data_IF_465317166886
#
_entry.id   IF_465317166886
#
_cell.length_a   1.000
_cell.length_b   1.000
_cell.length_c   1.000
_cell.angle_alpha   90.00
_cell.angle_beta   90.00
_cell.angle_gamma   90.00
#
_symmetry.space_group_name_H-M   'P 1'
#
loop_
_entity.id
_entity.type
_entity.pdbx_description
1 polymer ?
#
# COMPACT_ATOMS: atom_id res chain seq x y z
N UNK A 1 -6.49 -29.83 -6.37
CA UNK A 1 -6.75 -29.72 -4.69
C UNK A 1 -8.30 -29.85 -4.66
N UNK A 2 -8.75 -30.90 -4.26
CA UNK A 2 -10.23 -31.46 -3.82
C UNK A 2 -11.07 -30.87 -3.19
N UNK A 3 -12.06 -30.02 -3.80
CA UNK A 3 -12.89 -29.14 -2.74
C UNK A 3 -13.97 -30.60 -2.19
N UNK A 4 -13.78 -30.42 -1.21
CA UNK A 4 -14.95 -31.80 -0.14
C UNK A 4 -16.07 -30.78 -0.07
N UNK A 5 -17.28 -31.20 -0.57
CA UNK A 5 -18.73 -30.70 -0.70
C UNK A 5 -19.32 -31.48 0.39
N UNK A 6 -19.11 -31.01 1.97
CA UNK A 6 -19.87 -31.95 2.73
C UNK A 6 -21.47 -31.92 2.28
N UNK A 7 -22.06 -32.96 2.02
CA UNK A 7 -22.97 -33.63 1.65
C UNK A 7 -24.35 -32.68 2.88
N UNK A 8 -25.30 -31.33 2.47
CA UNK A 8 -26.19 -31.08 3.79
C UNK A 8 -26.83 -32.12 3.67
N UNK A 9 -27.10 -33.06 4.44
CA UNK A 9 -28.12 -34.00 4.76
C UNK A 9 -29.62 -33.31 5.57
N UNK A 10 -31.12 -33.78 5.78
CA UNK A 10 -32.28 -33.21 5.61
C UNK A 10 -31.72 -33.70 7.36
N UNK A 11 -31.81 -32.42 7.88
CA UNK A 11 -32.10 -32.44 9.47
C UNK A 11 -33.23 -32.48 10.07
N UNK A 12 -34.27 -33.07 9.47
CA UNK A 12 -35.24 -33.75 10.01
C UNK A 12 -35.41 -35.20 9.82
N UNK A 13 -34.79 -35.91 8.86
CA UNK A 13 -34.66 -37.63 8.67
C UNK A 13 -33.46 -38.09 8.15
N UNK A 14 -31.92 -36.96 7.92
CA UNK A 14 -31.16 -38.06 7.34
C UNK A 14 -30.36 -37.63 6.31
N UNK A 15 -31.57 -37.51 5.05
CA UNK A 15 -31.78 -37.65 3.61
C UNK A 15 -30.59 -36.66 3.18
N UNK A 16 -29.66 -37.54 1.86
CA UNK A 16 -29.09 -35.77 1.17
C UNK A 16 -29.67 -35.52 0.36
N UNK A 17 -31.36 -36.15 -0.12
CA UNK A 17 -32.03 -35.62 -1.41
C UNK A 17 -32.56 -34.53 -1.68
N UNK A 18 -32.81 -33.74 -0.03
CA UNK A 18 -33.82 -32.80 0.32
C UNK A 18 -33.17 -31.71 1.45
N UNK A 19 -33.69 -30.67 1.30
CA UNK A 19 -33.50 -29.72 2.99
C UNK A 19 -34.97 -30.07 3.43
N UNK A 20 -34.63 -29.45 4.39
CA UNK A 20 -35.33 -29.94 5.89
C UNK A 20 -36.97 -29.07 5.85
N UNK A 21 -37.28 -28.14 5.34
CA UNK A 21 -38.18 -27.88 5.05
C UNK A 21 -39.17 -28.47 4.04
N UNK A 22 -38.53 -28.96 2.80
CA UNK A 22 -38.97 -30.23 1.79
C UNK A 22 -39.44 -31.56 2.45
N UNK A 23 -39.03 -31.99 3.61
CA UNK A 23 -39.20 -33.16 4.03
C UNK A 23 -40.34 -33.66 3.86
N UNK A 24 -40.69 -34.66 3.11
CA UNK A 24 -41.88 -35.66 3.15
C UNK A 24 -42.40 -36.31 3.88
N UNK A 25 -41.65 -36.57 5.05
CA UNK A 25 -41.51 -36.50 6.50
C UNK A 25 -41.98 -35.38 7.32
N UNK A 26 -42.95 -34.59 7.13
CA UNK A 26 -43.17 -34.27 7.83
C UNK A 26 -44.58 -34.39 9.02
N UNK A 27 -43.37 -34.78 10.17
CA UNK A 27 -44.27 -35.14 11.41
C UNK A 27 -45.04 -34.35 11.82
N UNK A 28 -46.59 -34.43 11.82
CA UNK A 28 -47.47 -33.41 11.62
C UNK A 28 -47.50 -33.72 13.63
N UNK A 29 -46.69 -33.63 14.31
CA UNK A 29 -46.59 -33.16 15.66
C UNK A 29 -46.30 -31.87 16.29
N UNK A 30 -47.45 -31.23 16.36
CA UNK A 30 -47.13 -29.70 16.70
C UNK A 30 -48.81 -29.29 17.29
N UNK A 31 -49.32 -30.25 18.00
CA UNK A 31 -50.53 -30.25 18.62
C UNK A 31 -50.60 -31.39 19.90
N UNK A 32 -50.54 -30.47 21.11
CA UNK A 32 -50.59 -31.02 22.25
C UNK A 32 -49.56 -31.81 23.27
N UNK A 33 -49.73 -31.69 24.28
CA UNK A 33 -48.65 -32.35 25.89
C UNK A 33 -47.52 -32.42 25.40
N UNK A 34 -46.81 -31.73 26.36
CA UNK A 34 -45.57 -31.89 26.53
C UNK A 34 -45.92 -32.88 28.12
N UNK A 35 -45.71 -33.77 28.22
CA UNK A 35 -45.91 -34.78 29.27
C UNK A 35 -44.28 -35.46 29.62
N UNK A 36 -43.37 -35.44 30.33
CA UNK A 36 -42.62 -36.52 31.17
C UNK A 36 -42.18 -37.25 30.11
N UNK A 37 -40.42 -37.80 30.35
CA UNK A 37 -40.24 -39.44 30.45
C UNK A 37 -38.39 -39.45 29.20
N UNK A 38 -37.83 -39.57 30.22
CA UNK A 38 -36.66 -40.09 29.81
C UNK A 38 -35.43 -40.19 28.66
N UNK A 39 -34.40 -39.58 28.84
CA UNK A 39 -33.53 -40.20 28.01
C UNK A 39 -33.12 -41.95 27.73
N UNK A 40 -31.87 -42.40 26.83
CA UNK A 40 -30.25 -41.39 27.14
C UNK A 40 -30.14 -40.91 24.89
N UNK A 41 -28.72 -40.39 25.47
CA UNK A 41 -28.24 -40.16 23.71
C UNK A 41 -26.31 -40.05 24.63
N UNK A 42 -25.67 -41.05 24.31
CA UNK A 42 -24.46 -41.33 24.28
C UNK A 42 -23.13 -40.16 24.28
N UNK A 43 -22.12 -40.68 25.05
CA UNK A 43 -20.78 -39.27 24.95
C UNK A 43 -20.40 -39.92 23.58
N UNK A 44 -19.25 -38.90 23.47
CA UNK A 44 -17.97 -39.26 22.67
C UNK A 44 -17.02 -38.08 23.26
N UNK A 45 -15.74 -38.40 23.27
CA UNK A 45 -14.58 -37.61 24.07
C UNK A 45 -13.60 -36.70 23.61
N UNK A 46 -13.52 -35.50 24.31
CA UNK A 46 -12.49 -34.80 23.41
C UNK A 46 -11.08 -34.61 25.18
N UNK A 47 -10.43 -34.68 24.18
CA UNK A 47 -9.09 -34.22 25.33
C UNK A 47 -8.90 -32.74 26.71
N UNK A 48 -8.51 -32.81 27.34
CA UNK A 48 -8.15 -30.97 28.03
C UNK A 48 -6.72 -30.88 27.47
N UNK A 49 -6.96 -29.54 27.31
CA UNK A 49 -5.70 -28.74 27.71
C UNK A 49 -6.07 -28.11 28.34
N UNK A 50 -4.66 -28.30 29.63
CA UNK A 50 -4.93 -27.55 30.46
C UNK A 50 -4.17 -26.19 30.38
N UNK A 51 -4.61 -25.05 31.29
CA UNK A 51 -4.01 -23.64 31.22
C UNK A 51 -4.54 -23.25 32.55
N UNK A 52 -3.98 -22.38 33.62
CA UNK A 52 -3.95 -22.55 35.04
C UNK A 52 -4.73 -21.22 35.00
N UNK A 53 -5.46 -21.74 35.90
CA UNK A 53 -6.70 -20.69 35.96
C UNK A 53 -6.03 -19.26 37.74
N UNK A 54 -6.29 -18.43 37.24
CA UNK A 54 -5.85 -16.85 38.02
C UNK A 54 -6.86 -16.41 39.27
N UNK A 55 -7.26 -16.26 40.54
CA UNK A 55 -8.24 -16.29 41.33
C UNK A 55 -8.66 -14.87 41.07
N UNK A 56 -10.23 -14.83 41.10
CA UNK A 56 -11.04 -13.19 41.35
C UNK A 56 -10.76 -12.62 42.34
N UNK A 57 -10.95 -11.73 42.38
CA UNK A 57 -10.85 -10.43 43.53
C UNK A 57 -11.58 -10.76 44.05
N UNK A 58 -12.13 -9.86 45.77
CA UNK A 58 -12.80 -9.62 46.49
C UNK A 58 -13.83 -8.78 46.42
N UNK A 59 -14.95 -8.86 47.00
CA UNK A 59 -16.36 -7.71 46.67
C UNK A 59 -15.94 -6.77 48.23
N UNK A 60 -16.51 -5.27 47.82
CA UNK A 60 -16.76 -4.61 48.50
C UNK A 60 -17.33 -4.49 50.14
N UNK A 61 -17.34 -4.37 50.66
CA UNK A 61 -18.36 -4.78 51.85
C UNK A 61 -19.64 -3.88 52.39
N UNK A 62 -20.75 -4.16 52.29
CA UNK A 62 -21.84 -3.99 52.45
C UNK A 62 -21.77 -2.66 53.31
N UNK A 63 -22.74 -1.53 53.07
CA UNK A 63 -23.29 -0.54 53.64
C UNK A 63 -24.58 -0.81 54.48
N UNK A 64 -24.90 -1.12 55.84
CA UNK A 64 -26.10 -1.25 56.41
C UNK A 64 -26.89 -0.40 56.15
N UNK A 65 -28.37 -0.24 55.60
CA UNK A 65 -29.50 0.24 55.79
C UNK A 65 -30.70 -0.30 56.31
N UNK A 66 -30.68 -0.72 57.74
CA UNK A 66 -31.62 -0.78 58.64
C UNK A 66 -32.85 -0.59 58.60
N UNK A 67 -33.78 -1.17 57.61
CA UNK A 67 -35.34 -0.77 58.05
C UNK A 67 -36.00 -2.33 58.02
N UNK A 68 -36.83 -2.64 59.36
CA UNK A 68 -37.85 -3.61 59.40
C UNK A 68 -38.42 -4.95 58.44
N UNK A 69 -37.86 -6.05 58.78
CA UNK A 69 -38.49 -7.22 58.70
C UNK A 69 -39.81 -7.22 59.79
N UNK A 70 -41.00 -7.41 58.62
CA UNK A 70 -42.36 -7.78 59.17
C UNK A 70 -42.39 -8.91 58.47
N UNK A 71 -42.58 -10.19 58.77
CA UNK A 71 -43.33 -11.48 58.02
C UNK A 71 -44.76 -11.03 57.86
N UNK A 72 -45.04 -11.55 56.21
CA UNK A 72 -46.42 -11.55 55.76
C UNK A 72 -46.60 -12.64 54.86
N UNK A 73 -47.27 -13.94 55.25
CA UNK A 73 -47.13 -15.06 54.49
C UNK A 73 -48.32 -14.51 53.17
N UNK A 74 -48.35 -15.44 52.03
CA UNK A 74 -49.39 -15.71 51.38
C UNK A 74 -50.30 -14.20 50.81
N UNK A 75 -49.88 -13.92 49.69
CA UNK A 75 -50.93 -14.20 48.20
C UNK A 75 -50.34 -13.47 47.11
N UNK A 76 -50.52 -14.33 45.75
CA UNK A 76 -49.92 -13.72 44.77
C UNK A 76 -51.24 -12.80 44.37
N UNK A 77 -50.41 -11.47 44.29
CA UNK A 77 -50.93 -10.06 43.31
C UNK A 77 -50.25 -9.83 42.95
N UNK A 78 -50.14 -9.67 41.79
CA UNK A 78 -49.55 -9.18 40.55
C UNK A 78 -49.94 -8.04 40.44
N UNK A 79 -48.97 -6.91 40.96
CA UNK A 79 -49.20 -5.77 40.89
C UNK A 79 -48.91 -5.08 39.52
N UNK A 80 -50.50 -5.12 38.76
CA UNK A 80 -50.90 -5.11 37.37
C UNK A 80 -50.67 -3.42 37.15
N UNK A 81 -48.84 -2.78 36.85
CA UNK A 81 -48.68 -1.63 36.64
C UNK A 81 -46.84 -1.58 36.80
N UNK A 82 -46.22 -2.46 37.23
CA UNK A 82 -45.20 -2.05 37.88
C UNK A 82 -43.70 -2.90 37.12
N UNK A 83 -44.28 -3.92 36.48
CA UNK A 83 -43.53 -5.05 35.34
C UNK A 83 -42.99 -4.26 34.46
N UNK A 84 -43.59 -3.36 34.01
CA UNK A 84 -43.22 -2.72 32.69
C UNK A 84 -41.99 -1.41 32.95
N UNK A 85 -41.89 -0.84 34.26
CA UNK A 85 -40.99 -0.06 34.61
C UNK A 85 -39.61 -0.56 34.97
N UNK A 86 -39.63 -1.86 35.39
CA UNK A 86 -38.38 -2.46 36.24
C UNK A 86 -37.90 -2.75 34.67
N UNK A 87 -38.57 -3.42 34.28
CA UNK A 87 -37.64 -4.07 32.50
C UNK A 87 -37.24 -2.98 31.26
N UNK A 88 -38.13 -1.48 31.72
CA UNK A 88 -37.57 -0.73 31.14
C UNK A 88 -36.20 -0.07 31.81
N UNK A 89 -36.39 -0.23 33.11
CA UNK A 89 -34.81 0.15 33.71
C UNK A 89 -33.54 -0.77 33.56
N UNK A 90 -34.16 -1.87 33.13
CA UNK A 90 -33.44 -3.03 33.01
C UNK A 90 -32.15 -2.93 31.21
N UNK A 91 -33.37 -2.54 30.59
CA UNK A 91 -33.38 -2.22 29.15
C UNK A 91 -32.15 -0.71 29.42
N UNK A 92 -32.09 0.40 30.13
CA UNK A 92 -31.50 1.39 29.81
C UNK A 92 -30.37 0.87 30.37
N UNK A 93 -30.09 0.02 31.27
CA UNK A 93 -28.93 -0.13 31.82
C UNK A 93 -27.62 -1.10 30.99
N UNK A 94 -28.52 -2.18 29.83
CA UNK A 94 -27.89 -2.58 29.00
C UNK A 94 -27.40 -2.11 27.50
N UNK A 95 -28.58 -1.21 27.18
CA UNK A 95 -28.40 -0.13 26.11
C UNK A 95 -26.76 0.58 26.65
N UNK A 96 -27.10 1.21 28.02
CA UNK A 96 -25.43 1.72 28.37
C UNK A 96 -24.27 1.51 28.45
N UNK A 97 -24.43 -0.12 28.95
CA UNK A 97 -23.26 -1.30 29.16
C UNK A 97 -22.84 -1.30 27.50
N UNK A 98 -23.50 -1.89 26.50
CA UNK A 98 -23.24 -1.99 25.23
C UNK A 98 -22.55 -1.06 24.52
N UNK A 99 -23.38 0.51 25.11
CA UNK A 99 -22.74 1.70 24.08
C UNK A 99 -21.47 1.90 24.71
N UNK A 100 -20.93 1.58 26.06
CA UNK A 100 -19.77 2.02 26.26
C UNK A 100 -18.80 0.87 25.83
N UNK A 101 -19.22 -0.17 25.67
CA UNK A 101 -18.79 -1.45 25.38
C UNK A 101 -18.34 -1.42 23.35
N UNK A 102 -18.88 -0.78 22.67
CA UNK A 102 -18.52 -0.07 21.52
C UNK A 102 -17.75 1.11 21.60
N UNK A 103 -18.03 2.19 22.84
CA UNK A 103 -16.76 3.08 21.99
C UNK A 103 -15.67 2.74 22.95
N UNK A 104 -15.31 1.68 23.81
CA UNK A 104 -14.43 1.27 23.88
C UNK A 104 -13.56 0.16 22.92
N UNK A 105 -14.46 -0.50 22.12
CA UNK A 105 -14.18 -0.86 20.74
C UNK A 105 -13.73 -0.18 19.45
N UNK A 106 -14.45 0.71 19.41
CA UNK A 106 -14.12 1.74 18.40
C UNK A 106 -12.77 2.80 18.57
N UNK A 107 -12.79 3.27 20.33
CA UNK A 107 -11.59 3.74 20.65
C UNK A 107 -10.22 2.78 20.44
N UNK A 108 -10.16 1.67 20.56
CA UNK A 108 -9.24 0.52 20.76
C UNK A 108 -8.94 -0.09 19.15
N UNK A 109 -9.89 0.38 18.41
CA UNK A 109 -9.79 0.20 16.96
C UNK A 109 -8.93 1.24 15.86
N UNK A 110 -9.81 2.51 16.58
CA UNK A 110 -8.88 3.71 16.12
C UNK A 110 -7.59 3.97 16.62
N UNK A 111 -6.86 3.25 18.27
CA UNK A 111 -5.54 3.72 18.26
C UNK A 111 -4.93 2.50 17.53
N UNK A 112 -5.16 1.44 17.75
CA UNK A 112 -4.47 -0.18 16.44
C UNK A 112 -4.22 0.85 14.99
N UNK A 113 -5.11 1.43 14.57
CA UNK A 113 -5.02 2.30 13.30
C UNK A 113 -4.36 3.44 13.07
N UNK A 114 -4.11 4.27 14.22
CA UNK A 114 -3.29 5.37 14.78
C UNK A 114 -1.52 4.98 14.82
N UNK A 115 -1.67 3.53 15.39
CA UNK A 115 -0.42 2.79 15.74
C UNK A 115 0.18 2.30 14.37
N UNK A 116 -0.11 1.78 13.61
CA UNK A 116 -0.12 1.00 12.23
C UNK A 116 0.45 2.32 11.03
N UNK A 117 -0.78 3.52 11.22
CA UNK A 117 0.01 5.02 10.79
C UNK A 117 1.51 5.17 11.39
N UNK A 118 1.67 5.54 12.56
CA UNK A 118 2.78 5.96 13.19
C UNK A 118 4.20 4.73 12.51
N UNK A 119 3.77 3.64 12.50
CA UNK A 119 4.73 2.71 12.25
C UNK A 119 4.96 2.79 10.56
N UNK A 120 4.44 3.07 9.71
CA UNK A 120 3.93 3.60 8.25
C UNK A 120 5.29 4.61 8.05
N UNK A 121 4.87 5.74 9.08
CA UNK A 121 5.09 7.08 8.76
C UNK A 121 6.98 6.85 9.52
N UNK A 122 7.41 5.98 10.63
CA UNK A 122 8.65 5.63 10.92
C UNK A 122 9.33 5.41 9.84
N UNK A 123 9.18 3.91 9.48
CA UNK A 123 9.37 3.55 8.01
C UNK A 123 9.84 4.32 6.97
N UNK A 124 8.78 5.17 6.75
CA UNK A 124 9.28 6.10 5.75
C UNK A 124 9.86 7.01 6.06
N UNK A 125 10.02 7.57 7.03
CA UNK A 125 11.33 8.31 7.88
C UNK A 125 12.52 7.70 7.98
N UNK A 126 12.70 6.37 8.18
CA UNK A 126 14.15 5.35 8.16
C UNK A 126 14.58 5.30 6.71
N UNK A 127 13.75 4.97 5.47
CA UNK A 127 13.98 5.02 4.37
C UNK A 127 14.35 6.45 3.53
N UNK A 128 13.89 7.32 3.54
CA UNK A 128 14.43 9.15 3.33
C UNK A 128 15.96 9.07 4.05
N UNK A 129 16.19 8.99 5.12
CA UNK A 129 16.94 9.30 5.71
C UNK A 129 17.94 8.29 5.43
N UNK A 130 17.94 6.98 5.09
CA UNK A 130 18.99 5.94 4.32
C UNK A 130 18.87 6.36 2.86
N UNK A 131 18.34 7.36 2.23
CA UNK A 131 18.13 7.59 0.85
C UNK A 131 19.28 8.85 1.27
N UNK A 132 19.24 10.04 2.09
CA UNK A 132 20.36 10.71 2.23
C UNK A 132 21.02 10.43 2.72
N UNK A 133 21.91 9.41 3.50
CA UNK A 133 22.85 9.00 3.50
C UNK A 133 23.74 8.26 2.49
N UNK A 134 22.86 7.73 1.83
CA UNK A 134 23.52 7.19 0.31
C UNK A 134 24.27 8.59 -0.73
N UNK A 135 23.47 9.47 -0.62
CA UNK A 135 23.62 10.71 -1.15
C UNK A 135 24.73 11.15 -0.59
N UNK A 136 24.96 11.01 0.09
CA UNK A 136 25.98 11.82 1.16
C UNK A 136 27.41 10.88 0.84
N UNK A 137 27.01 9.71 0.58
CA UNK A 137 28.30 8.66 0.62
C UNK A 137 28.74 8.99 -0.98
N UNK A 138 27.67 8.57 -1.70
CA UNK A 138 28.26 9.10 -3.09
C UNK A 138 29.20 10.04 -3.59
N UNK A 139 28.79 11.22 -2.83
CA UNK A 139 29.31 12.63 -2.83
C UNK A 139 30.42 12.22 -2.54
N UNK A 140 30.92 11.74 -0.88
CA UNK A 140 32.29 11.35 -0.49
C UNK A 140 33.05 10.30 -1.40
N UNK A 141 32.45 9.31 -1.97
CA UNK A 141 32.95 8.79 -2.48
C UNK A 141 33.74 8.92 -4.32
N UNK A 142 32.39 10.38 -4.66
CA UNK A 142 33.13 10.82 -5.92
C UNK A 142 33.95 11.80 -5.94
N UNK A 143 34.22 12.64 -4.28
CA UNK A 143 35.18 13.78 -4.71
C UNK A 143 36.68 12.51 -3.82
N UNK A 144 36.65 11.58 -3.66
CA UNK A 144 37.60 10.68 -3.14
C UNK A 144 38.31 10.54 -4.05
N UNK A 145 37.87 9.40 -4.67
CA UNK A 145 37.99 9.45 -6.43
C UNK A 145 38.45 10.50 -7.10
N UNK A 146 38.06 11.42 -6.97
CA UNK A 146 38.74 13.03 -8.19
C UNK A 146 40.34 13.08 -7.10
N UNK A 147 40.25 12.92 -5.54
CA UNK A 147 41.32 13.21 -5.37
C UNK A 147 42.43 12.28 -5.18
N UNK A 148 41.48 10.82 -5.42
CA UNK A 148 42.75 9.69 -5.85
C UNK A 148 43.36 9.26 -7.28
N UNK A 149 42.45 10.30 -8.01
CA UNK A 149 42.56 10.22 -9.49
C UNK A 149 43.72 11.69 -9.75
N UNK A 150 43.97 12.82 -9.07
CA UNK A 150 44.75 13.76 -8.93
C UNK A 150 45.97 13.14 -8.20
N UNK A 151 46.06 12.59 -7.20
CA UNK A 151 46.91 12.10 -6.44
C UNK A 151 47.90 11.36 -7.70
N UNK A 152 46.90 10.14 -8.17
CA UNK A 152 47.84 9.41 -9.12
C UNK A 152 48.62 9.73 -9.99
N UNK A 153 47.78 10.76 -10.76
CA UNK A 153 48.25 12.26 -12.07
C UNK A 153 49.38 12.86 -11.22
N UNK A 154 49.55 12.92 -10.75
CA UNK A 154 50.92 13.98 -9.60
C UNK A 154 52.10 12.90 -9.64
N UNK A 155 51.67 11.75 -8.93
CA UNK A 155 52.61 10.16 -9.00
C UNK A 155 53.37 9.98 -10.27
N UNK A 156 52.77 10.53 -11.42
CA UNK A 156 52.80 9.84 -12.43
C UNK A 156 53.75 10.86 -13.24
N UNK A 157 53.70 12.13 -12.82
CA UNK A 157 54.52 13.23 -13.07
C UNK A 157 55.60 13.34 -12.00
N UNK A 158 55.58 13.20 -11.32
CA UNK A 158 56.66 12.84 -10.02
C UNK A 158 57.71 11.82 -10.60
N UNK A 159 56.95 10.70 -10.74
CA UNK A 159 58.01 9.61 -11.48
C UNK A 159 58.39 9.82 -12.87
N UNK A 160 57.84 11.09 -14.08
CA UNK A 160 58.53 11.41 -14.58
C UNK A 160 59.08 12.54 -14.87
N UNK A 161 59.42 13.50 -14.09
CA UNK A 161 60.58 14.30 -13.30
C UNK A 161 61.44 13.62 -12.82
N UNK A 162 61.89 12.32 -12.34
CA UNK A 162 62.55 11.86 -11.59
C UNK A 162 63.42 10.39 -12.58
N UNK A 163 62.41 9.92 -13.29
CA UNK A 163 63.11 9.40 -14.24
C UNK A 163 63.93 10.53 -15.38
N UNK A 164 63.61 11.95 -15.65
CA UNK A 164 63.96 12.42 -16.32
C UNK A 164 65.31 13.24 -15.58
N UNK A 165 65.39 13.49 -14.57
CA UNK A 165 66.68 13.55 -13.75
C UNK A 165 67.70 12.35 -13.67
N UNK A 166 67.32 10.99 -13.94
CA UNK A 166 68.31 9.77 -14.07
C UNK A 166 68.82 10.42 -15.53
N UNK A 167 67.91 10.82 -16.69
CA UNK A 167 68.22 10.42 -17.99
C UNK A 167 68.91 11.76 -18.18
N UNK A 168 68.99 12.95 -17.65
CA UNK A 168 69.72 13.97 -17.00
C UNK A 168 70.82 14.07 -16.54
N UNK A 169 71.35 12.90 -16.03
CA UNK A 169 72.69 12.10 -15.43
C UNK A 169 73.36 11.71 -16.17
N UNK A 170 72.66 11.04 -17.46
CA UNK A 170 73.24 10.37 -18.64
C UNK A 170 73.15 11.36 -19.79
N UNK A 171 72.44 12.31 -19.70
CA UNK A 171 72.02 13.49 -20.96
C UNK A 171 73.15 14.18 -20.25
N UNK A 172 73.77 14.82 -19.10
CA UNK A 172 74.85 15.48 -18.24
C UNK A 172 76.13 15.12 -18.75
N UNK A 173 76.28 13.63 -18.85
CA UNK A 173 77.13 12.66 -19.40
C UNK A 173 77.35 13.01 -20.96
N UNK A 174 76.70 12.96 -21.43
CA UNK A 174 76.34 12.99 -23.07
C UNK A 174 76.38 14.61 -23.37
N UNK A 175 76.21 15.58 -22.27
CA UNK A 175 75.86 17.01 -22.99
C UNK A 175 77.72 17.19 -22.41
N UNK A 176 78.26 16.48 -21.49
CA UNK A 176 79.58 16.98 -20.98
C UNK A 176 80.92 16.06 -22.72
N UNK A 177 80.09 14.74 -23.09
CA UNK A 177 81.26 14.06 -24.32
C UNK A 177 80.81 15.05 -25.55
N UNK A 178 79.28 15.95 -25.64
CA UNK A 178 79.05 16.49 -26.28
C UNK A 178 79.88 18.27 -26.77
N UNK A 179 79.87 18.43 -25.34
CA UNK A 179 80.80 19.51 -24.87
C UNK A 179 82.19 19.54 -25.29
N UNK A 180 82.88 18.35 -25.10
CA UNK A 180 84.11 17.77 -25.72
C UNK A 180 84.15 17.70 -26.99
N UNK A 181 83.19 17.35 -27.75
CA UNK A 181 83.15 17.38 -28.89
C UNK A 181 82.83 18.05 -30.07
N UNK A 182 82.46 19.77 -29.23
CA UNK A 182 82.05 21.04 -29.67
C UNK A 182 83.59 21.91 -29.02
N UNK A 183 84.04 21.18 -28.45
CA UNK A 183 85.58 22.08 -27.84
C UNK A 183 86.45 21.88 -28.86
N UNK A 184 86.28 20.42 -29.64
CA UNK A 184 87.41 19.49 -30.19
C UNK A 184 86.96 20.08 -32.06
N UNK A 185 85.72 20.25 -32.43
CA UNK A 185 85.16 20.95 -33.23
C UNK A 185 85.20 22.55 -33.11
N UNK A 186 85.35 23.11 -31.77
CA UNK A 186 85.37 24.98 -32.04
C UNK A 186 86.61 24.99 -32.19
N UNK A 187 87.55 24.01 -31.65
CA UNK A 187 89.08 24.20 -32.28
C UNK A 187 89.65 23.79 -33.40
N UNK A 188 87.92 23.25 -34.02
CA UNK A 188 87.81 23.26 -35.45
C UNK A 188 87.27 24.33 -36.19
N UNK A 189 86.33 24.80 -35.56
CA UNK A 189 85.49 25.71 -36.42
C UNK A 189 85.69 26.93 -36.13
N UNK A 190 86.54 27.36 -35.39
CA UNK A 190 87.65 28.43 -35.15
C UNK A 190 88.05 28.87 -36.49
N UNK A 191 88.06 27.95 -37.46
CA UNK A 191 88.93 27.57 -39.19
C UNK A 191 87.38 28.05 -39.78
N UNK A 192 86.17 28.01 -39.30
CA UNK A 192 85.39 27.93 -40.18
C UNK A 192 83.68 28.35 -39.36
N UNK A 193 83.49 29.81 -39.73
CA UNK A 193 81.96 30.50 -39.05
C UNK A 193 80.86 29.92 -39.53
N UNK A 194 80.05 30.31 -38.92
CA UNK A 194 78.89 30.58 -38.26
C UNK A 194 77.50 29.92 -39.13
N UNK A 195 76.95 30.43 -37.92
CA UNK A 195 75.10 30.21 -37.90
C UNK A 195 73.83 29.27 -37.62
N UNK A 196 73.33 29.63 -37.00
CA UNK A 196 71.67 29.58 -37.17
C UNK A 196 70.84 28.34 -36.53
N UNK A 197 70.02 28.95 -35.83
CA UNK A 197 68.83 27.87 -34.84
C UNK A 197 67.36 27.57 -35.32
N UNK A 198 66.66 26.51 -34.99
CA UNK A 198 65.86 25.90 -34.92
C UNK A 198 65.04 25.90 -34.67
N UNK A 199 63.55 26.61 -34.22
CA UNK A 199 62.33 26.22 -34.00
C UNK A 199 61.67 25.35 -34.28
N UNK A 200 61.04 24.84 -32.81
CA UNK A 200 60.46 23.51 -32.86
C UNK A 200 59.12 23.76 -32.79
N UNK A 201 57.76 23.82 -32.68
CA UNK A 201 56.42 24.16 -32.95
C UNK A 201 55.87 22.53 -32.85
N UNK A 202 55.83 22.22 -31.59
CA UNK A 202 54.57 20.90 -31.51
C UNK A 202 52.64 21.03 -31.77
N UNK A 203 52.41 19.77 -32.06
CA UNK A 203 50.80 19.82 -33.30
C UNK A 203 49.93 19.93 -31.89
N UNK A 204 48.70 20.85 -32.63
CA UNK A 204 47.27 21.20 -31.91
C UNK A 204 46.09 19.98 -32.18
N UNK A 205 47.29 19.21 -32.31
CA UNK A 205 45.58 18.02 -33.10
C UNK A 205 44.87 17.36 -31.97
N UNK A 206 45.62 17.20 -30.69
CA UNK A 206 44.88 16.94 -29.35
C UNK A 206 43.85 17.54 -28.67
N UNK A 207 43.35 19.12 -28.75
CA UNK A 207 42.84 19.85 -28.00
C UNK A 207 41.91 19.98 -28.94
N UNK A 208 41.53 19.38 -29.98
CA UNK A 208 40.33 19.72 -31.15
C UNK A 208 39.44 18.60 -30.49
N UNK A 209 40.31 17.61 -30.54
CA UNK A 209 39.04 16.35 -30.31
C UNK A 209 38.40 16.19 -28.74
N UNK A 210 39.36 16.96 -27.66
CA UNK A 210 38.77 17.04 -27.04
C UNK A 210 37.44 17.88 -26.65
N UNK A 211 37.53 18.81 -26.97
CA UNK A 211 36.13 19.75 -27.43
C UNK A 211 35.17 19.22 -27.90
N UNK A 212 35.55 18.65 -29.12
CA UNK A 212 34.11 17.84 -30.04
C UNK A 212 33.54 16.74 -29.33
N UNK A 213 34.34 16.22 -28.12
CA UNK A 213 33.63 14.75 -27.05
C UNK A 213 33.35 16.00 -25.92
N UNK A 214 33.35 16.93 -25.49
CA UNK A 214 32.52 17.51 -24.59
C UNK A 214 31.38 18.62 -25.18
N UNK A 215 31.39 19.02 -26.60
CA UNK A 215 29.97 18.81 -27.14
C UNK A 215 29.59 17.85 -27.22
N UNK A 216 29.72 17.02 -27.79
CA UNK A 216 29.09 15.58 -27.58
C UNK A 216 28.28 15.16 -26.49
N UNK A 217 29.04 15.28 -25.48
CA UNK A 217 28.78 15.06 -24.07
C UNK A 217 27.35 16.10 -23.92
N UNK A 218 27.67 17.45 -24.29
CA UNK A 218 26.43 18.36 -23.55
C UNK A 218 25.53 18.24 -24.34
N UNK A 219 25.49 17.45 -25.58
CA UNK A 219 24.25 16.69 -26.43
C UNK A 219 23.41 15.89 -25.91
N UNK A 220 24.21 15.19 -25.52
CA UNK A 220 23.70 13.83 -24.92
C UNK A 220 22.76 14.25 -23.78
N UNK A 221 23.74 15.21 -22.62
CA UNK A 221 22.72 15.43 -21.60
C UNK A 221 21.56 16.08 -21.72
N UNK A 222 21.84 17.32 -22.59
CA UNK A 222 20.19 17.46 -23.07
C UNK A 222 19.15 17.40 -23.93
N UNK A 223 20.02 15.94 -24.70
CA UNK A 223 18.68 14.64 -24.89
C UNK A 223 18.02 13.83 -23.51
N UNK A 224 19.17 13.45 -22.90
CA UNK A 224 18.80 13.07 -21.55
C UNK A 224 17.83 13.99 -20.69
N UNK A 225 17.88 15.20 -20.66
CA UNK A 225 16.76 15.99 -19.67
C UNK A 225 15.86 15.96 -20.59
N UNK A 226 15.70 16.55 -21.98
CA UNK A 226 14.35 16.33 -22.42
C UNK A 226 13.66 15.16 -22.25
N UNK A 227 14.47 13.92 -22.31
CA UNK A 227 13.21 12.74 -22.47
C UNK A 227 13.25 12.72 -20.71
N UNK A 228 13.28 13.14 -19.61
CA UNK A 228 13.49 13.17 -18.41
C UNK A 228 12.05 14.01 -18.38
N UNK A 229 12.45 15.58 -18.89
CA UNK A 229 11.10 16.34 -18.76
C UNK A 229 9.82 15.80 -20.13
N UNK A 230 9.91 15.10 -20.98
CA UNK A 230 8.46 14.67 -21.20
C UNK A 230 8.12 13.09 -20.44
N UNK A 231 8.68 12.38 -19.79
CA UNK A 231 8.77 11.63 -19.16
C UNK A 231 7.87 12.01 -17.59
N UNK A 232 8.54 13.13 -17.55
CA UNK A 232 7.72 13.82 -15.97
C UNK A 232 6.40 14.86 -16.83
N UNK A 233 6.07 14.92 -17.60
CA UNK A 233 4.94 15.30 -18.31
C UNK A 233 4.12 14.37 -18.27
N UNK A 234 3.99 13.23 -19.18
CA UNK A 234 3.28 11.91 -18.87
C UNK A 234 2.76 11.72 -17.30
N UNK A 235 4.21 11.37 -16.38
CA UNK A 235 3.79 11.35 -14.51
C UNK A 235 2.42 11.96 -14.06
N UNK A 236 2.95 13.15 -14.37
CA UNK A 236 2.13 14.63 -13.98
C UNK A 236 0.36 14.31 -14.55
N UNK A 237 0.30 13.82 -16.08
CA UNK A 237 -1.04 13.59 -16.63
C UNK A 237 -1.46 12.43 -16.10
N UNK A 238 -0.72 11.12 -15.51
CA UNK A 238 -1.57 10.09 -15.13
C UNK A 238 -1.70 10.34 -13.55
N UNK A 239 -1.04 11.35 -12.82
CA UNK A 239 -1.64 11.61 -10.98
C UNK A 239 -2.56 12.49 -10.89
N UNK A 240 -2.48 13.65 -12.32
CA UNK A 240 -4.55 14.05 -12.54
C UNK A 240 -5.17 13.25 -12.73
N UNK A 241 -5.37 12.47 -13.43
CA UNK A 241 -6.16 11.42 -13.72
C UNK A 241 -6.38 10.68 -12.54
N UNK A 242 -5.45 9.71 -11.45
CA UNK A 242 -5.43 9.02 -10.22
C UNK A 242 -6.07 10.25 -9.35
N UNK A 243 -5.96 11.27 -9.34
CA UNK A 243 -6.84 12.20 -8.21
C UNK A 243 -8.22 12.60 -8.57
N UNK A 244 -8.53 12.45 -10.00
CA UNK A 244 -9.52 12.43 -10.23
C UNK A 244 -10.24 11.34 -10.06
N UNK A 245 -10.20 10.07 -9.98
CA UNK A 245 -10.68 8.60 -10.10
C UNK A 245 -10.64 9.04 -8.24
N UNK A 246 -10.03 8.84 -7.57
CA UNK A 246 -9.83 8.88 -6.23
C UNK A 246 -11.21 9.72 -5.82
N UNK A 247 -11.17 11.27 -6.23
CA UNK A 247 -12.07 12.04 -5.63
C UNK A 247 -13.43 11.69 -6.57
N UNK A 248 -13.70 10.49 -7.11
CA UNK A 248 -14.81 10.16 -7.76
C UNK A 248 -15.25 8.88 -6.77
N UNK A 249 -14.35 8.46 -6.18
CA UNK A 249 -14.19 7.17 -5.26
C UNK A 249 -15.16 7.96 -4.31
N UNK A 250 -14.22 8.84 -3.54
CA UNK A 250 -15.09 9.63 -2.08
C UNK A 250 -16.28 10.14 -2.43
N UNK A 251 -16.64 10.87 -3.63
CA UNK A 251 -17.89 11.03 -3.82
C UNK A 251 -18.91 9.30 -3.74
N UNK A 252 -18.49 8.87 -4.35
CA UNK A 252 -19.63 7.55 -4.19
C UNK A 252 -19.53 7.03 -3.21
N UNK A 253 -18.26 7.16 -2.57
CA UNK A 253 -18.78 6.36 -1.31
C UNK A 253 -19.64 7.78 -0.30
N UNK A 254 -19.35 9.01 -0.62
CA UNK A 254 -20.08 10.07 0.36
C UNK A 254 -21.52 10.16 -0.04
N UNK A 255 -22.07 9.63 -1.52
CA UNK A 255 -23.25 8.76 -1.68
C UNK A 255 -23.86 7.28 -0.76
N UNK A 256 -23.29 6.39 -0.99
CA UNK A 256 -23.63 5.71 -0.43
C UNK A 256 -24.00 5.62 1.39
N UNK A 257 -23.38 6.24 2.26
CA UNK A 257 -23.23 7.20 3.21
C UNK A 257 -24.19 7.73 3.27
N UNK A 258 -24.69 8.72 2.24
CA UNK A 258 -26.21 9.60 2.55
C UNK A 258 -27.69 8.45 1.89
N UNK A 259 -27.40 7.38 0.79
CA UNK A 259 -27.92 6.61 0.95
C UNK A 259 -28.34 5.60 2.13
N UNK A 260 -27.34 5.28 2.72
CA UNK A 260 -27.24 4.10 4.14
C UNK A 260 -28.17 5.54 5.37
N UNK A 261 -27.73 6.29 5.67
CA UNK A 261 -28.40 7.86 6.59
C UNK A 261 -29.89 7.66 6.34
N UNK A 262 -30.69 7.71 4.86
CA UNK A 262 -31.36 8.31 4.55
C UNK A 262 -31.95 6.97 4.63
N UNK A 263 -31.83 5.23 4.10
CA UNK A 263 -32.33 3.99 4.95
C UNK A 263 -32.78 3.87 6.01
N UNK A 264 -32.36 4.59 6.88
CA UNK A 264 -31.68 4.81 8.55
C UNK A 264 -33.33 5.72 9.21
N UNK A 265 -33.42 6.48 8.46
CA UNK A 265 -34.29 7.79 8.91
C UNK A 265 -35.68 7.16 9.27
N UNK A 266 -35.79 7.10 10.54
CA UNK A 266 -37.02 6.64 10.60
C UNK A 266 -38.99 7.44 10.85
N UNK A 267 -38.66 7.95 9.38
CA UNK A 267 -39.42 8.75 8.74
C UNK A 267 -40.29 8.19 7.64
N UNK A 268 -39.75 7.35 7.14
CA UNK A 268 -40.78 6.95 5.80
C UNK A 268 -41.61 6.08 6.26
N UNK A 269 -42.78 6.21 6.92
CA UNK A 269 -43.72 5.16 6.87
C UNK A 269 -44.63 4.94 5.85
N UNK A 270 -43.97 4.55 5.08
CA UNK A 270 -44.87 3.99 3.62
C UNK A 270 -44.70 2.21 3.28
N UNK A 271 -44.56 1.94 4.57
CA UNK A 271 -44.85 0.36 4.85
C UNK A 271 -45.47 0.22 5.88
N UNK A 272 -47.02 0.76 6.04
CA UNK A 272 -47.93 -0.18 6.50
C UNK A 272 -48.10 -1.11 5.30
N UNK A 273 -47.57 -2.54 4.84
CA UNK A 273 -47.58 -3.11 3.83
C UNK A 273 -48.76 -4.35 5.22
N UNK A 274 -50.34 -3.98 5.08
CA UNK A 274 -51.19 -4.77 4.83
C UNK A 274 -51.27 -5.99 4.33
N UNK A 275 -50.52 -7.03 4.68
CA UNK A 275 -51.38 -8.40 4.30
C UNK A 275 -51.92 -8.65 4.44
N UNK A 276 -53.26 -8.23 3.61
CA UNK A 276 -54.58 -8.30 3.42
C UNK A 276 -54.77 -9.12 2.55
N UNK A 277 -54.94 -10.35 2.12
CA UNK A 277 -55.14 -11.07 0.91
C UNK A 277 -56.65 -10.39 0.11
N UNK A 278 -56.45 -10.87 -0.66
CA UNK A 278 -58.30 -10.00 -1.94
C UNK A 278 -58.18 -8.56 -1.91
N UNK A 279 -58.12 -7.85 -3.47
CA UNK A 279 -58.73 -7.29 -4.51
C UNK A 279 -57.81 -7.15 -5.93
N UNK A 280 -58.34 -7.90 -6.71
CA UNK A 280 -58.16 -7.67 -8.26
C UNK A 280 -58.29 -6.48 -8.08
N UNK A 281 -56.98 -5.54 -8.80
CA UNK A 281 -56.93 -4.37 -9.33
C UNK A 281 -55.71 -4.55 -10.51
N UNK A 282 -56.19 -4.01 -11.53
CA UNK A 282 -55.05 -3.86 -12.51
C UNK A 282 -53.94 -2.69 -12.07
N UNK A 283 -52.53 -3.52 -12.07
CA UNK A 283 -51.37 -2.60 -12.44
C UNK A 283 -51.00 -1.77 -13.21
N UNK A 284 -50.93 -0.70 -13.03
CA UNK A 284 -50.13 0.45 -13.87
C UNK A 284 -48.71 -0.22 -14.30
N UNK A 285 -47.86 -0.18 -14.96
CA UNK A 285 -46.34 -1.05 -15.33
C UNK A 285 -46.15 0.77 -14.88
N UNK A 286 -44.58 0.46 -14.34
CA UNK A 286 -43.79 1.56 -14.30
C UNK A 286 -43.53 3.04 -13.55
N UNK A 287 -42.49 2.83 -12.74
CA UNK A 287 -41.88 4.06 -11.93
C UNK A 287 -41.01 4.96 -12.87
N UNK A 288 -41.31 6.23 -12.64
CA UNK A 288 -40.45 7.38 -13.62
C UNK A 288 -39.01 7.29 -13.98
N UNK A 289 -38.64 6.44 -15.04
CA UNK A 289 -37.13 6.62 -14.74
C UNK A 289 -36.30 8.12 -15.05
N UNK A 290 -35.86 8.86 -13.97
CA UNK A 290 -35.54 9.78 -13.77
C UNK A 290 -34.22 9.64 -14.94
N UNK A 291 -33.85 10.09 -16.07
CA UNK A 291 -32.21 9.82 -16.51
C UNK A 291 -31.47 11.00 -16.47
N UNK A 292 -30.92 10.92 -15.31
CA UNK A 292 -29.63 11.68 -15.09
C UNK A 292 -28.90 10.88 -16.49
N UNK A 293 -28.30 12.00 -17.64
CA UNK A 293 -27.65 11.91 -18.23
C UNK A 293 -26.60 12.33 -17.67
N UNK A 294 -25.53 11.71 -17.46
CA UNK A 294 -24.12 11.80 -17.92
C UNK A 294 -23.57 10.89 -18.04
N UNK A 295 -23.94 10.15 -18.61
CA UNK A 295 -22.48 8.74 -19.23
C UNK A 295 -22.17 9.44 -20.81
N UNK A 296 -21.00 9.80 -20.54
CA UNK A 296 -20.23 10.63 -21.57
C UNK A 296 -20.86 9.60 -22.87
N UNK A 297 -21.36 9.31 -23.88
CA UNK A 297 -21.77 9.57 -24.92
C UNK A 297 -20.27 8.73 -25.85
N UNK A 298 -19.83 7.87 -25.37
CA UNK A 298 -18.75 6.82 -26.41
C UNK A 298 -18.78 6.80 -27.51
N UNK A 299 -18.73 7.30 -28.54
CA UNK A 299 -19.07 7.44 -29.82
C UNK A 299 -19.02 5.42 -30.05
N UNK A 300 -19.79 5.18 -30.80
CA UNK A 300 -19.80 3.49 -31.26
C UNK A 300 -18.60 3.41 -32.27
N UNK A 301 -17.82 3.62 -32.68
CA UNK A 301 -16.66 3.91 -33.31
C UNK A 301 -15.57 3.57 -32.41
N UNK A 302 -15.56 4.53 -31.58
CA UNK A 302 -14.42 4.55 -30.32
C UNK A 302 -14.72 3.32 -29.93
N UNK A 303 -15.55 2.94 -29.37
CA UNK A 303 -15.48 1.41 -28.79
C UNK A 303 -15.49 0.36 -29.53
N UNK A 304 -15.69 0.36 -30.72
CA UNK A 304 -15.32 -0.46 -32.00
C UNK A 304 -13.37 -1.05 -32.25
N UNK A 305 -13.03 0.89 -31.78
CA UNK A 305 -11.51 0.68 -31.98
C UNK A 305 -10.87 0.36 -30.80
N UNK A 306 -11.58 0.41 -29.92
CA UNK A 306 -10.93 -0.10 -28.56
C UNK A 306 -10.93 -1.54 -28.50
N UNK A 307 -12.59 -2.41 -28.83
CA UNK A 307 -12.62 -3.89 -29.04
C UNK A 307 -11.68 -3.93 -29.65
N UNK A 308 -11.27 -3.51 -30.75
CA UNK A 308 -9.87 -3.94 -31.62
C UNK A 308 -8.62 -4.07 -31.24
N UNK A 309 -8.20 -2.93 -30.54
CA UNK A 309 -7.30 -3.20 -29.70
C UNK A 309 -6.93 -3.78 -29.28
N UNK A 310 -7.73 -4.25 -27.90
CA UNK A 310 -7.79 -5.28 -26.76
C UNK A 310 -7.47 -6.27 -27.31
N UNK A 311 -8.59 -6.87 -28.60
CA UNK A 311 -8.50 -8.05 -29.55
C UNK A 311 -6.95 -8.32 -30.13
N UNK A 312 -6.65 -7.57 -30.55
CA UNK A 312 -5.44 -7.54 -30.92
C UNK A 312 -4.21 -7.77 -30.23
N UNK A 313 -3.98 -7.06 -28.86
CA UNK A 313 -3.36 -7.36 -27.14
C UNK A 313 -3.01 -8.96 -27.29
N UNK A 314 -4.65 -9.66 -26.53
CA UNK A 314 -4.87 -10.57 -26.83
C UNK A 314 -4.03 -11.78 -27.74
N UNK A 315 -4.02 -11.67 -29.01
CA UNK A 315 -4.05 -11.84 -29.98
C UNK A 315 -2.31 -12.20 -29.59
N UNK A 316 -1.74 -10.65 -29.41
CA UNK A 316 0.30 -10.87 -29.09
C UNK A 316 0.03 -11.73 -27.89
N UNK A 317 -0.28 -11.89 -27.28
CA UNK A 317 0.03 -12.59 -25.69
C UNK A 317 -0.23 -13.72 -26.04
N UNK A 318 -0.99 -14.16 -27.22
CA UNK A 318 -1.12 -16.21 -27.50
C UNK A 318 -0.53 -16.52 -28.08
N UNK A 319 0.09 -15.61 -29.00
CA UNK A 319 1.55 -15.90 -29.98
C UNK A 319 3.20 -16.00 -29.60
N UNK A 320 2.87 -15.11 -28.09
CA UNK A 320 4.38 -15.23 -26.94
C UNK A 320 4.36 -16.22 -26.15
N UNK A 321 3.19 -16.88 -26.08
CA UNK A 321 3.27 -18.44 -25.44
C UNK A 321 3.41 -19.33 -26.19
#
# INVERSE_FOLDING_TARGET
MASTSSVRTCYNCGDPNHFARWCPHKTAAATGNLGTGNAPILTLPTPPISLPTLPPPPPPPASQTTVGGVSGNTNGQYTKGSGWFNLNQRMAVLEETVVKMKTWYDLAMANELARKEEEEKLKKAKEEEERRLLDKKEREALNKELHDAMNARLDVVYEAVRGQKQADVSGEEKMEKLLKEIEKLQVAQSEVTNNSGASTSRPSVHDDALLAKMMQEHEDMKRRVALASAANKRAETLEASLRTIKQQQELAMQEVETWKKEALRTGNKRSRLATSSSAQLKIPATPPRKSSNDRPSIDPLQLAQLHTLEVNALKELRLNS
#
